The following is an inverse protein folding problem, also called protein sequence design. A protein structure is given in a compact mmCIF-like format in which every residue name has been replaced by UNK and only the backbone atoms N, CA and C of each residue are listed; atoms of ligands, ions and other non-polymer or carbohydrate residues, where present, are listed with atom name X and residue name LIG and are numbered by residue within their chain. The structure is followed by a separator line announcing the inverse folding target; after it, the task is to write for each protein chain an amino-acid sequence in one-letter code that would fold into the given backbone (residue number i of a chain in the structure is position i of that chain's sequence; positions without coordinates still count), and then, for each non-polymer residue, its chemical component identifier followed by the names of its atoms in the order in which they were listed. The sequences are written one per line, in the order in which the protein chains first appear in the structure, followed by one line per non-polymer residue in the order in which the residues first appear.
data_IF_358733482478
#
_entry.id   IF_358733482478
#
_cell.length_a   1.000
_cell.length_b   1.000
_cell.length_c   1.000
_cell.angle_alpha   90.00
_cell.angle_beta   90.00
_cell.angle_gamma   90.00
#
_symmetry.space_group_name_H-M   'P 1'
#
loop_
_entity.id
_entity.type
_entity.pdbx_description
1 polymer ?
#
# COMPACT_ATOMS: atom_id res chain seq x y z
N UNK A 1 -11.08 -40.91 11.48
CA UNK A 1 -11.42 -39.53 11.56
C UNK A 1 -10.69 -39.41 10.57
N UNK A 2 -11.37 -38.83 9.41
CA UNK A 2 -11.30 -38.30 8.00
C UNK A 2 -11.34 -36.26 8.70
N UNK A 3 -9.98 -36.64 8.19
CA UNK A 3 -9.27 -34.88 7.98
C UNK A 3 -9.88 -34.22 7.02
N UNK A 4 -10.52 -32.59 7.80
CA UNK A 4 -10.96 -31.95 6.80
C UNK A 4 -10.60 -31.33 6.30
N UNK A 5 -10.03 -31.11 4.11
CA UNK A 5 -9.42 -30.67 3.87
C UNK A 5 -9.32 -29.49 3.76
N UNK A 6 -8.09 -28.92 4.43
CA UNK A 6 -7.99 -27.29 4.23
C UNK A 6 -7.78 -26.99 3.42
N UNK A 7 -9.01 -25.79 3.09
CA UNK A 7 -9.42 -25.03 2.07
C UNK A 7 -7.89 -24.29 1.69
N UNK A 8 -7.98 -24.05 0.25
CA UNK A 8 -6.88 -23.61 0.30
C UNK A 8 -7.16 -22.26 -0.14
N UNK A 9 -6.39 -21.70 0.45
CA UNK A 9 -6.75 -19.73 0.43
C UNK A 9 -6.08 -19.38 -0.87
N UNK A 10 -6.91 -19.30 -1.74
CA UNK A 10 -6.47 -18.33 -2.92
C UNK A 10 -6.24 -16.67 -2.85
N UNK A 11 -4.96 -16.30 -3.36
CA UNK A 11 -4.53 -15.35 -3.38
C UNK A 11 -4.41 -14.49 -4.60
N UNK A 12 -4.59 -13.61 -4.79
CA UNK A 12 -4.83 -12.77 -6.29
C UNK A 12 -4.84 -11.19 -5.46
N UNK A 13 -3.92 -10.49 -6.58
CA UNK A 13 -3.51 -9.93 -6.86
C UNK A 13 -3.75 -8.51 -8.32
N UNK A 14 -4.33 -7.66 -8.03
CA UNK A 14 -4.93 -6.77 -9.37
C UNK A 14 -4.83 -5.03 -9.22
N UNK A 15 -5.27 -4.72 -10.09
CA UNK A 15 -4.99 -3.24 -10.63
C UNK A 15 -6.59 -3.18 -10.34
N UNK A 16 -7.05 -2.29 -9.71
CA UNK A 16 -8.53 -1.51 -9.54
C UNK A 16 -8.78 -0.63 -10.29
N UNK A 17 -9.65 -0.52 -11.05
CA UNK A 17 -10.21 -0.01 -12.17
C UNK A 17 -11.24 0.88 -11.69
N UNK A 18 -12.24 0.06 -10.69
CA UNK A 18 -13.70 0.88 -10.38
C UNK A 18 -13.71 -0.11 -9.35
N UNK A 19 -14.54 0.57 -8.17
CA UNK A 19 -14.76 0.27 -6.99
C UNK A 19 -16.30 -0.14 -6.71
N UNK A 20 -16.65 -1.43 -6.64
CA UNK A 20 -18.01 -2.38 -6.35
C UNK A 20 -18.26 -1.89 -4.76
N UNK A 21 -19.07 -1.67 -4.91
CA UNK A 21 -20.08 -1.90 -3.19
C UNK A 21 -19.39 -2.89 -2.09
N UNK A 22 -19.15 -3.81 -2.49
CA UNK A 22 -18.37 -4.86 -1.79
C UNK A 22 -16.93 -4.15 -1.70
N UNK A 23 -16.03 -4.17 -2.78
CA UNK A 23 -14.68 -3.90 -2.61
C UNK A 23 -14.82 -2.56 -1.51
N UNK A 24 -15.90 -1.25 -1.99
CA UNK A 24 -15.79 -0.42 -1.03
C UNK A 24 -15.88 -0.79 0.35
N UNK A 25 -16.84 -1.91 0.58
CA UNK A 25 -16.96 -2.06 2.46
C UNK A 25 -15.56 -2.57 2.78
N UNK A 26 -15.03 -3.69 1.72
CA UNK A 26 -13.91 -4.06 2.57
C UNK A 26 -12.74 -3.26 2.74
N UNK A 27 -12.64 -2.70 1.27
CA UNK A 27 -11.25 -1.40 1.59
C UNK A 27 -11.64 -0.27 2.92
N UNK A 28 -12.47 0.28 3.04
CA UNK A 28 -12.86 0.76 4.38
C UNK A 28 -12.59 -0.32 5.58
N UNK A 29 -12.91 -1.19 5.40
CA UNK A 29 -13.04 -2.37 6.67
C UNK A 29 -11.39 -2.35 7.20
N UNK A 30 -10.55 -2.67 6.16
CA UNK A 30 -9.01 -3.18 6.10
C UNK A 30 -8.65 -1.69 6.83
N UNK A 31 -8.89 -0.59 6.20
CA UNK A 31 -8.47 0.50 6.55
C UNK A 31 -8.56 1.16 7.91
N UNK A 32 -9.87 0.66 8.65
CA UNK A 32 -10.56 1.48 10.03
C UNK A 32 -9.67 0.24 10.61
N UNK A 33 -9.27 -1.23 10.41
CA UNK A 33 -8.19 -2.29 11.21
C UNK A 33 -6.68 -1.57 10.86
N UNK A 34 -6.40 -1.31 10.17
CA UNK A 34 -4.85 -0.51 10.09
C UNK A 34 -4.75 0.18 10.56
N UNK A 35 -5.47 1.58 10.65
CA UNK A 35 -5.09 2.47 11.84
C UNK A 35 -5.39 2.18 12.99
N UNK A 36 -6.47 1.65 13.60
CA UNK A 36 -6.27 0.12 14.56
C UNK A 36 -5.33 0.05 15.59
N UNK A 37 -4.50 -0.79 14.53
CA UNK A 37 -3.08 -1.61 14.87
C UNK A 37 -2.10 -0.87 14.87
N UNK A 38 -2.53 0.40 14.01
CA UNK A 38 -1.01 1.61 14.10
C UNK A 38 -0.24 1.56 13.25
N UNK A 39 -1.06 1.17 11.81
CA UNK A 39 -0.23 0.93 10.49
C UNK A 39 -0.32 2.30 9.96
N UNK A 40 1.15 2.12 8.79
CA UNK A 40 1.16 2.94 8.37
C UNK A 40 0.15 3.70 7.50
N UNK A 41 -0.54 4.54 8.01
CA UNK A 41 -1.80 5.33 7.39
C UNK A 41 -1.63 6.86 7.56
N UNK A 42 -1.98 7.98 6.61
CA UNK A 42 -1.60 9.28 7.17
C UNK A 42 -2.76 9.99 8.68
N UNK A 43 -3.73 8.71 8.55
CA UNK A 43 -4.67 9.01 9.43
C UNK A 43 -4.15 8.43 10.97
N UNK A 44 -4.29 8.75 12.09
CA UNK A 44 -3.89 8.56 13.21
C UNK A 44 -5.01 8.01 14.26
N UNK A 45 -6.42 8.04 13.61
CA UNK A 45 -7.35 8.27 13.96
C UNK A 45 -8.61 7.62 12.95
N UNK A 46 -9.45 6.48 13.40
CA UNK A 46 -10.14 6.17 12.11
C UNK A 46 -11.15 7.32 11.28
N UNK A 47 -11.44 7.89 10.89
CA UNK A 47 -12.12 9.06 10.43
C UNK A 47 -13.48 8.26 10.05
N UNK A 48 -14.89 9.03 9.99
CA UNK A 48 -15.93 8.47 9.59
C UNK A 48 -16.06 7.57 8.27
N UNK A 49 -17.20 6.93 8.54
CA UNK A 49 -17.44 5.93 7.07
C UNK A 49 -17.10 6.83 5.86
N UNK A 50 -18.45 7.20 5.68
CA UNK A 50 -18.62 8.55 5.11
C UNK A 50 -17.60 9.35 4.52
N UNK A 51 -16.18 9.61 5.02
CA UNK A 51 -14.88 10.12 4.87
C UNK A 51 -14.09 9.39 4.27
N UNK A 52 -13.95 7.75 4.69
CA UNK A 52 -13.49 6.71 4.06
C UNK A 52 -14.33 6.69 2.34
N UNK A 53 -15.45 6.67 2.57
CA UNK A 53 -16.05 6.14 1.26
C UNK A 53 -15.32 6.97 0.44
N UNK A 54 -15.46 8.42 0.50
CA UNK A 54 -15.41 9.46 -0.41
C UNK A 54 -13.64 9.21 -0.54
N UNK A 55 -12.79 9.04 -0.07
CA UNK A 55 -11.50 8.58 -0.03
C UNK A 55 -11.35 7.50 -1.48
N UNK A 56 -12.05 6.43 -1.12
CA UNK A 56 -11.89 4.95 -1.75
C UNK A 56 -12.13 5.31 -2.79
N UNK A 57 -13.26 5.99 -3.18
CA UNK A 57 -13.82 6.26 -4.57
C UNK A 57 -12.89 7.32 -5.27
N UNK A 58 -12.56 7.97 -4.65
CA UNK A 58 -11.34 8.87 -5.40
C UNK A 58 -10.37 8.32 -5.84
N UNK A 59 -9.90 7.21 -5.19
CA UNK A 59 -8.59 6.77 -5.84
C UNK A 59 -8.80 6.41 -7.05
N UNK A 60 -9.94 6.16 -7.72
CA UNK A 60 -9.55 4.77 -8.51
C UNK A 60 -9.68 6.12 -9.70
N UNK A 61 -10.62 7.46 -9.85
CA UNK A 61 -10.86 8.40 -10.33
C UNK A 61 -9.09 9.57 -10.48
N UNK A 62 -8.23 9.85 -10.06
CA UNK A 62 -7.10 10.07 -9.95
C UNK A 62 -6.28 9.99 -11.24
N UNK A 63 -6.17 10.30 -12.33
CA UNK A 63 -5.19 10.12 -13.68
C UNK A 63 -4.09 9.43 -13.33
N UNK A 64 -2.75 9.57 -12.34
CA UNK A 64 -1.65 9.38 -11.88
C UNK A 64 -1.53 8.68 -10.70
N UNK A 65 -2.70 8.07 -10.78
CA UNK A 65 -2.60 7.09 -9.29
C UNK A 65 -3.17 5.99 -9.53
N UNK A 66 -2.61 4.37 -9.47
CA UNK A 66 -2.73 3.26 -9.71
C UNK A 66 -3.22 2.58 -8.41
N UNK A 67 -4.27 1.89 -8.04
CA UNK A 67 -4.95 1.29 -7.28
C UNK A 67 -4.49 -0.30 -6.87
N UNK A 68 -3.28 -0.83 -6.58
CA UNK A 68 -4.03 -2.08 -6.03
C UNK A 68 -4.10 -2.72 -5.00
N UNK A 69 -4.80 -3.91 -5.41
CA UNK A 69 -5.55 -4.43 -4.38
C UNK A 69 -5.08 -6.23 -4.07
N UNK A 70 -4.75 -6.35 -3.26
CA UNK A 70 -4.46 -8.01 -2.37
C UNK A 70 -5.86 -8.40 -2.01
N UNK A 71 -6.13 -9.61 -2.59
CA UNK A 71 -7.53 -10.69 -2.23
C UNK A 71 -7.06 -11.49 -1.31
N UNK A 72 -7.45 -12.05 -0.29
CA UNK A 72 -8.06 -13.61 0.06
C UNK A 72 -9.19 -14.01 0.08
N UNK A 73 -9.49 -15.24 -0.57
CA UNK A 73 -10.53 -15.73 -1.20
C UNK A 73 -11.65 -14.61 -1.59
N UNK A 74 -11.02 -14.10 -2.63
CA UNK A 74 -12.22 -12.84 -2.91
C UNK A 74 -11.90 -11.14 -2.23
N UNK A 75 -11.99 -11.63 -0.46
CA UNK A 75 -12.10 -10.08 0.10
C UNK A 75 -10.80 -9.50 -0.42
N UNK A 76 -10.87 -8.06 -0.45
CA UNK A 76 -9.90 -7.36 0.05
C UNK A 76 -9.56 -7.39 1.24
N UNK A 77 -7.95 -7.11 1.04
CA UNK A 77 -7.08 -7.86 2.57
C UNK A 77 -6.01 -7.13 2.26
N UNK A 78 -5.77 -6.38 1.39
CA UNK A 78 -4.43 -5.30 1.57
C UNK A 78 -4.76 -4.49 0.32
N UNK A 79 -3.82 -3.13 0.63
CA UNK A 79 -3.82 -2.33 -0.22
C UNK A 79 -2.29 -1.43 -0.71
N UNK A 80 -1.75 -0.85 -2.03
CA UNK A 80 -0.86 -0.32 -2.40
C UNK A 80 -1.35 0.89 -3.69
N UNK A 81 -0.66 1.90 -3.15
CA UNK A 81 -1.05 3.11 -4.59
C UNK A 81 0.21 3.06 -4.78
N UNK A 82 0.34 3.44 -6.30
CA UNK A 82 1.37 3.91 -7.02
C UNK A 82 1.29 5.04 -7.50
N UNK A 83 1.92 6.08 -7.49
CA UNK A 83 1.71 7.27 -7.67
C UNK A 83 2.62 7.71 -8.91
N UNK A 84 2.01 7.88 -10.57
CA UNK A 84 2.72 8.24 -11.47
C UNK A 84 3.32 9.78 -10.90
N UNK A 85 4.13 10.28 -12.06
CA UNK A 85 4.29 11.93 -12.11
C UNK A 85 3.23 12.24 -13.05
N UNK A 86 3.09 13.62 -12.90
CA UNK A 86 2.20 14.42 -13.72
C UNK A 86 2.87 14.84 -14.98
N UNK A 87 1.79 14.75 -15.94
CA UNK A 87 2.88 15.44 -17.37
C UNK A 87 3.42 16.31 -17.87
N UNK A 88 3.26 17.44 -16.54
CA UNK A 88 4.49 18.92 -16.63
C UNK A 88 5.40 18.27 -15.68
N UNK A 89 5.42 17.20 -15.14
CA UNK A 89 7.00 17.53 -14.69
C UNK A 89 7.71 16.12 -15.56
N UNK A 90 7.95 16.66 -16.55
CA UNK A 90 9.26 16.27 -17.48
C UNK A 90 10.69 15.62 -16.85
N UNK A 91 11.09 16.35 -15.67
CA UNK A 91 12.24 15.89 -15.10
C UNK A 91 12.09 14.74 -14.30
N UNK A 92 10.74 14.19 -13.88
CA UNK A 92 10.51 12.66 -13.06
C UNK A 92 9.94 12.07 -13.50
N UNK A 93 9.46 11.94 -14.91
CA UNK A 93 8.74 11.58 -15.76
C UNK A 93 8.47 9.78 -15.61
N UNK A 94 9.83 9.05 -15.16
CA UNK A 94 10.61 8.00 -15.41
C UNK A 94 11.04 7.24 -13.87
N UNK A 95 9.96 8.74 -12.86
CA UNK A 95 9.62 8.03 -11.50
C UNK A 95 8.85 7.73 -10.98
N UNK A 96 8.27 6.84 -9.92
CA UNK A 96 6.56 6.80 -9.02
C UNK A 96 6.91 6.53 -7.71
N UNK A 97 6.10 6.48 -7.09
CA UNK A 97 6.00 6.57 -5.49
C UNK A 97 4.58 5.40 -4.99
N UNK A 98 4.88 4.43 -4.42
CA UNK A 98 4.54 3.34 -3.91
C UNK A 98 4.06 4.76 -2.16
N UNK A 99 2.70 4.41 -2.43
CA UNK A 99 1.82 5.04 -0.84
C UNK A 99 1.02 3.86 -0.16
N UNK A 100 0.16 4.42 0.88
CA UNK A 100 -0.60 3.29 1.31
C UNK A 100 -0.62 2.17 1.50
N UNK A 101 0.80 1.74 1.67
CA UNK A 101 1.22 -0.01 1.21
C UNK A 101 0.48 -0.71 2.87
N UNK A 102 -0.42 -1.34 3.11
CA UNK A 102 -0.84 -1.97 3.85
C UNK A 102 -1.61 -3.37 3.76
N UNK A 103 -1.38 -3.94 5.03
CA UNK A 103 -2.33 -5.65 4.70
C UNK A 103 -2.88 -5.84 6.04
N UNK A 104 -4.39 -5.65 6.24
CA UNK A 104 -5.11 -6.02 7.18
C UNK A 104 -4.70 -6.88 8.13
N UNK A 105 -4.79 -6.78 9.23
CA UNK A 105 -4.04 -8.00 10.43
C UNK A 105 -4.49 -9.53 10.39
N UNK A 106 -6.14 -9.15 9.92
CA UNK A 106 -5.91 -11.27 9.88
C UNK A 106 -5.70 -11.57 8.41
N UNK A 107 -4.98 -10.97 7.73
CA UNK A 107 -4.22 -11.36 6.05
C UNK A 107 -2.91 -11.69 6.50
N UNK A 108 -2.10 -11.14 7.35
CA UNK A 108 -0.40 -11.45 7.50
C UNK A 108 -0.07 -12.53 7.31
N UNK A 109 1.05 -12.76 6.89
CA UNK A 109 1.83 -14.40 6.93
C UNK A 109 0.93 -14.78 5.82
N UNK A 110 0.98 -14.23 4.86
CA UNK A 110 0.23 -14.97 3.35
C UNK A 110 0.72 -14.50 2.27
N UNK A 111 2.16 -13.78 2.29
CA UNK A 111 2.73 -12.98 1.30
C UNK A 111 2.11 -11.89 0.63
N UNK A 112 1.15 -11.45 1.18
CA UNK A 112 0.54 -10.69 0.23
C UNK A 112 0.78 -9.33 -0.12
N UNK A 113 1.47 -8.79 0.78
CA UNK A 113 2.13 -7.67 0.82
C UNK A 113 4.13 -7.59 0.01
N UNK A 114 4.00 -8.89 -0.01
CA UNK A 114 5.09 -8.66 -1.13
C UNK A 114 5.05 -9.00 -2.50
N UNK A 115 3.53 -9.68 -3.03
CA UNK A 115 2.99 -9.65 -4.06
C UNK A 115 2.23 -8.56 -5.05
N UNK A 116 1.72 -7.49 -3.69
CA UNK A 116 1.23 -6.73 -4.06
C UNK A 116 2.74 -5.46 -4.75
N UNK A 117 3.94 -5.51 -4.22
CA UNK A 117 5.08 -4.89 -4.52
C UNK A 117 5.41 -5.11 -5.89
N UNK A 118 5.44 -6.86 -5.84
CA UNK A 118 5.85 -7.53 -7.05
C UNK A 118 4.75 -6.92 -8.55
N UNK A 119 3.54 -6.42 -7.98
CA UNK A 119 2.73 -6.04 -8.96
C UNK A 119 3.13 -4.77 -9.55
N UNK A 120 3.02 -3.85 -8.31
CA UNK A 120 3.49 -2.56 -8.03
C UNK A 120 4.46 -1.96 -9.13
N UNK A 121 5.75 -3.32 -8.75
CA UNK A 121 7.17 -2.97 -10.08
C UNK A 121 6.49 -3.12 -11.28
N UNK A 122 5.75 -4.13 -11.78
CA UNK A 122 5.55 -4.61 -13.08
C UNK A 122 4.74 -3.65 -13.65
N UNK A 123 4.22 -3.22 -13.06
CA UNK A 123 3.13 -2.21 -13.27
C UNK A 123 3.42 -0.80 -13.65
N UNK A 124 4.26 -0.57 -12.58
CA UNK A 124 5.16 0.53 -13.35
C UNK A 124 6.34 0.37 -14.05
N UNK A 125 7.12 -0.73 -14.34
CA UNK A 125 7.67 -0.76 -15.52
C UNK A 125 6.72 -0.80 -16.90
N UNK A 126 5.75 -1.28 -17.08
CA UNK A 126 4.78 -1.26 -18.07
C UNK A 126 4.44 0.42 -18.21
N UNK A 127 4.33 0.95 -17.72
CA UNK A 127 3.87 2.35 -17.42
C UNK A 127 5.29 3.55 -17.89
N UNK A 128 6.72 2.78 -18.51
CA UNK A 128 7.90 3.14 -18.60
C UNK A 128 8.49 4.04 -17.51
N UNK A 129 8.03 3.82 -16.00
CA UNK A 129 9.07 3.99 -14.84
C UNK A 129 10.44 3.11 -14.66
N UNK A 130 11.33 4.02 -14.14
CA UNK A 130 12.58 3.26 -14.14
C UNK A 130 13.04 3.24 -12.69
N UNK A 131 12.17 4.13 -11.61
CA UNK A 131 12.40 4.34 -10.19
C UNK A 131 11.32 4.38 -9.43
N UNK A 132 11.77 3.51 -8.56
CA UNK A 132 10.17 3.82 -7.33
C UNK A 132 11.32 3.93 -6.18
N UNK A 133 10.41 5.17 -5.71
CA UNK A 133 10.73 5.80 -4.14
C UNK A 133 9.62 5.35 -3.19
N UNK A 134 10.02 5.39 -2.00
CA UNK A 134 8.90 5.74 -1.16
C UNK A 134 9.56 5.84 0.41
N UNK A 135 8.42 6.17 0.87
CA UNK A 135 9.21 6.79 2.64
C UNK A 135 8.43 5.93 3.60
N UNK A 136 8.65 5.87 4.66
CA UNK A 136 8.08 4.52 5.76
C UNK A 136 8.39 5.16 7.31
N UNK A 137 7.86 5.86 8.49
CA UNK A 137 7.84 5.66 9.66
C UNK A 137 8.83 4.53 10.01
N UNK A 138 9.88 5.10 11.01
CA UNK A 138 10.90 4.17 11.69
C UNK A 138 10.37 3.28 12.16
N UNK A 139 9.21 3.24 12.92
CA UNK A 139 8.16 2.70 13.83
C UNK A 139 7.64 1.68 13.04
N UNK A 140 7.40 1.74 11.32
CA UNK A 140 6.92 0.50 10.74
C UNK A 140 7.69 -0.71 10.06
N UNK A 141 8.81 -1.28 11.40
CA UNK A 141 9.64 -1.87 10.98
C UNK A 141 9.34 -3.65 9.91
N UNK A 142 8.25 -4.23 9.78
CA UNK A 142 7.91 -5.03 8.84
C UNK A 142 8.18 -4.82 7.97
N UNK A 143 7.36 -3.52 8.04
CA UNK A 143 7.38 -2.77 6.00
C UNK A 143 8.93 -2.78 6.05
N UNK A 144 9.62 -1.80 6.60
CA UNK A 144 11.28 -1.58 6.30
C UNK A 144 11.97 -3.05 6.19
N UNK A 145 11.67 -3.72 6.43
CA UNK A 145 12.22 -5.14 6.30
C UNK A 145 11.97 -5.84 4.82
N UNK A 146 10.46 -5.79 5.02
CA UNK A 146 10.18 -5.81 3.55
C UNK A 146 10.91 -5.36 2.22
N UNK A 147 10.25 -4.36 2.41
CA UNK A 147 11.03 -3.82 1.34
C UNK A 147 12.69 -3.26 0.86
N UNK A 148 13.60 -3.67 2.47
CA UNK A 148 15.02 -3.65 2.19
C UNK A 148 15.22 -5.54 1.20
N UNK A 149 14.57 -6.46 2.05
CA UNK A 149 14.39 -7.58 0.95
C UNK A 149 14.02 -7.48 0.04
N UNK A 150 13.17 -6.42 -0.68
CA UNK A 150 12.38 -6.43 -2.08
C UNK A 150 13.78 -5.74 -2.52
N UNK A 151 15.16 -5.36 -2.37
CA UNK A 151 16.10 -4.69 -2.74
C UNK A 151 16.14 -3.35 -3.00
N UNK A 152 15.10 -2.66 -2.46
CA UNK A 152 14.90 -1.22 -1.80
C UNK A 152 16.05 -0.83 -1.10
N UNK A 153 16.79 0.43 -1.38
CA UNK A 153 18.06 0.97 -0.92
C UNK A 153 17.88 1.98 -0.16
N UNK A 154 17.67 2.42 1.20
CA UNK A 154 17.83 3.41 2.39
C UNK A 154 18.82 4.51 1.82
N UNK A 155 18.06 5.97 1.42
CA UNK A 155 19.31 6.87 0.88
C UNK A 155 19.02 8.26 1.98
N UNK A 156 17.91 8.07 2.82
CA UNK A 156 17.95 9.24 3.59
C UNK A 156 17.21 8.96 4.67
N UNK A 157 17.19 10.45 5.55
CA UNK A 157 16.23 10.47 7.16
C UNK A 157 15.84 11.69 6.97
N UNK A 158 14.36 11.60 7.49
CA UNK A 158 14.07 13.20 7.93
C UNK A 158 13.76 13.10 9.45
N UNK A 159 14.59 13.76 10.43
CA UNK A 159 13.67 13.25 12.15
C UNK A 159 12.63 13.77 12.19
N UNK A 160 12.09 15.01 11.47
CA UNK A 160 10.67 15.19 11.79
C UNK A 160 9.70 14.87 10.87
N UNK A 161 9.52 13.72 10.67
CA UNK A 161 8.97 12.76 9.40
C UNK A 161 7.27 13.21 9.89
N UNK A 162 6.84 12.77 10.98
CA UNK A 162 5.26 12.59 11.60
C UNK A 162 5.39 12.65 12.82
N UNK A 163 4.43 13.45 13.30
CA UNK A 163 4.08 13.56 14.28
C UNK A 163 2.82 12.50 15.15
N UNK A 164 3.06 11.49 15.96
CA UNK A 164 2.60 10.64 16.62
C UNK A 164 1.75 10.21 18.10
N UNK A 165 0.66 10.64 18.35
CA UNK A 165 0.46 10.69 19.62
C UNK A 165 1.41 11.60 20.41
N UNK A 166 2.03 13.04 19.76
CA UNK A 166 3.30 13.68 21.10
C UNK A 166 3.78 13.51 20.53
N UNK A 167 4.71 12.38 20.21
CA UNK A 167 6.02 12.33 19.70
C UNK A 167 6.86 12.33 18.45
N UNK A 168 7.71 12.57 17.86
CA UNK A 168 8.48 12.86 16.63
C UNK A 168 8.65 11.56 16.35
N UNK A 169 8.46 11.05 15.45
CA UNK A 169 8.82 9.80 14.57
C UNK A 169 9.39 10.56 13.00
N UNK A 170 10.57 9.73 12.90
CA UNK A 170 11.47 10.02 12.19
C UNK A 170 11.32 9.29 10.47
N UNK A 171 11.25 9.60 9.60
CA UNK A 171 10.85 8.86 8.39
C UNK A 171 12.19 8.27 7.86
N UNK A 172 12.21 7.31 6.96
CA UNK A 172 13.51 6.24 6.39
C UNK A 172 12.50 6.60 4.62
N UNK A 173 13.92 7.10 3.79
CA UNK A 173 13.18 7.09 2.16
C UNK A 173 13.91 5.68 2.01
N UNK A 174 13.48 5.65 0.43
CA UNK A 174 13.96 4.51 0.05
C UNK A 174 13.52 4.58 -1.40
N UNK A 175 14.55 4.00 -2.42
CA UNK A 175 14.68 3.84 -3.84
C UNK A 175 14.89 2.54 -3.85
N UNK A 176 14.27 2.75 -5.69
CA UNK A 176 14.64 0.76 -6.21
C UNK A 176 15.01 1.60 -7.85
N UNK A 177 15.91 1.64 -8.53
CA UNK A 177 15.63 1.14 -9.74
C UNK A 177 14.98 -0.22 -10.33
N UNK A 178 14.27 -0.50 -11.21
CA UNK A 178 13.72 -1.04 -11.83
C UNK A 178 14.02 -1.73 -13.42
#
# INVERSE_FOLDING_TARGET
MTATPKEKIEIKVETLKSVSETDLADLCNITEQAIKAGGGFGWLRVPPREKLNKYWKGMVVVQNRILIVGRLNNAIAGTLQLSLQTPNNEAQKDIANITSHFVAPWARGYGLAKNMIDHAEKTAKESGVKCIQLDIRETQEAAIQLFKSKGYLEWGQNPNYALVDGDIIRGLYFYKII
#
